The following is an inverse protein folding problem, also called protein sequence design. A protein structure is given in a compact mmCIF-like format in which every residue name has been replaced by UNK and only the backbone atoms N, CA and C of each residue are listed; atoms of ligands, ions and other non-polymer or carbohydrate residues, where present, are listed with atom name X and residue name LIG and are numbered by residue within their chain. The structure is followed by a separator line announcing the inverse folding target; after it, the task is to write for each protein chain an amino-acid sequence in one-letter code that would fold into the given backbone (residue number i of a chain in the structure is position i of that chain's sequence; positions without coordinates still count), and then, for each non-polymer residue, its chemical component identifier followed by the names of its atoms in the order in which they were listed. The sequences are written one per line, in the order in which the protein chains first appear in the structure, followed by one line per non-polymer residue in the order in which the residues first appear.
data_IF_706724149224
#
_entry.id   IF_706724149224
#
_cell.length_a   1.000
_cell.length_b   1.000
_cell.length_c   1.000
_cell.angle_alpha   90.00
_cell.angle_beta   90.00
_cell.angle_gamma   90.00
#
_symmetry.space_group_name_H-M   'P 1'
#
loop_
_entity.id
_entity.type
_entity.pdbx_description
1 polymer ?
#
# COMPACT_ATOMS: atom_id res chain seq x y z
N UNK A 1 49.29 41.93 -46.05
CA UNK A 1 48.17 41.11 -45.96
C UNK A 1 47.92 39.27 -46.60
N UNK A 2 47.83 38.38 -45.60
CA UNK A 2 48.08 36.65 -45.63
C UNK A 2 48.56 36.73 -44.44
N UNK A 3 47.46 36.24 -43.25
CA UNK A 3 47.63 35.50 -41.84
C UNK A 3 46.21 35.47 -42.03
N UNK A 4 45.63 34.10 -42.50
CA UNK A 4 44.78 33.57 -41.58
C UNK A 4 44.47 32.21 -42.55
N UNK A 5 45.22 31.20 -42.59
CA UNK A 5 44.84 29.70 -43.47
C UNK A 5 45.05 28.77 -41.88
N UNK A 6 45.64 29.07 -41.28
CA UNK A 6 45.39 27.30 -40.24
C UNK A 6 44.57 27.56 -39.19
N UNK A 7 43.81 28.53 -39.09
CA UNK A 7 42.14 28.30 -38.19
C UNK A 7 41.25 27.43 -38.83
N UNK A 8 41.34 27.71 -40.19
CA UNK A 8 40.08 26.85 -40.82
C UNK A 8 40.59 25.29 -40.80
N UNK A 9 41.95 24.75 -40.68
CA UNK A 9 42.03 23.35 -40.86
C UNK A 9 41.82 22.85 -39.37
N UNK A 10 41.70 23.37 -38.19
CA UNK A 10 41.43 23.15 -37.06
C UNK A 10 39.97 23.23 -36.71
N UNK A 11 39.57 23.64 -37.35
CA UNK A 11 37.64 23.82 -37.14
C UNK A 11 37.05 22.87 -37.61
N UNK A 12 37.95 22.16 -39.13
CA UNK A 12 36.94 20.87 -39.89
C UNK A 12 37.49 19.57 -38.69
N UNK A 13 38.66 19.85 -38.33
CA UNK A 13 38.65 18.38 -37.39
C UNK A 13 38.18 17.97 -36.35
N UNK A 14 37.96 19.20 -36.00
CA UNK A 14 36.26 19.06 -34.34
C UNK A 14 35.37 18.86 -34.77
N UNK A 15 34.69 18.70 -36.07
CA UNK A 15 33.81 18.46 -36.38
C UNK A 15 33.10 16.69 -36.66
N UNK A 16 34.15 16.27 -36.79
CA UNK A 16 34.23 14.51 -36.56
C UNK A 16 34.16 13.69 -35.52
N UNK A 17 34.18 14.32 -34.78
CA UNK A 17 34.33 13.73 -32.95
C UNK A 17 33.19 13.72 -32.52
N UNK A 18 31.60 14.17 -33.40
CA UNK A 18 30.33 14.02 -32.49
C UNK A 18 29.98 12.86 -33.10
N UNK A 19 29.39 12.30 -32.30
CA UNK A 19 28.14 10.65 -32.40
C UNK A 19 28.73 9.92 -32.24
N UNK A 20 29.21 9.09 -31.28
CA UNK A 20 29.52 7.14 -31.31
C UNK A 20 29.41 7.84 -29.48
N UNK A 21 28.61 7.68 -28.49
CA UNK A 21 28.33 7.70 -27.46
C UNK A 21 26.52 7.36 -27.74
N UNK A 22 26.27 6.64 -27.66
CA UNK A 22 25.25 5.68 -27.53
C UNK A 22 25.27 4.10 -27.59
N UNK A 23 26.27 4.04 -27.23
CA UNK A 23 26.10 2.28 -26.36
C UNK A 23 25.26 2.31 -25.25
N UNK A 24 23.93 2.33 -26.37
CA UNK A 24 22.73 1.40 -25.68
C UNK A 24 23.30 -0.02 -24.86
N UNK A 25 23.78 0.30 -23.64
CA UNK A 25 24.39 -0.94 -22.96
C UNK A 25 23.37 -1.70 -23.17
N UNK A 26 22.91 -2.97 -23.57
CA UNK A 26 21.86 -4.26 -23.18
C UNK A 26 21.73 -4.12 -22.29
N UNK A 27 20.31 -3.59 -21.33
CA UNK A 27 19.80 -4.08 -20.12
C UNK A 27 20.04 -5.12 -19.94
N UNK A 28 20.64 -5.96 -18.78
CA UNK A 28 21.28 -7.09 -17.85
C UNK A 28 19.91 -7.87 -18.25
N UNK A 29 19.77 -9.02 -18.78
CA UNK A 29 18.67 -9.47 -18.95
C UNK A 29 18.44 -10.03 -16.97
N UNK A 30 19.37 -10.31 -16.17
CA UNK A 30 19.19 -10.22 -14.97
C UNK A 30 18.81 -8.94 -14.12
N UNK A 31 18.57 -7.95 -14.38
CA UNK A 31 17.55 -7.10 -14.29
C UNK A 31 16.26 -6.90 -15.05
N UNK A 32 16.06 -7.73 -15.89
CA UNK A 32 14.75 -8.09 -16.65
C UNK A 32 14.30 -8.83 -15.39
N UNK A 33 14.24 -9.77 -14.85
CA UNK A 33 13.69 -10.78 -13.95
C UNK A 33 12.94 -10.24 -12.57
N UNK A 34 14.24 -9.03 -12.09
CA UNK A 34 13.87 -8.59 -11.10
C UNK A 34 13.14 -7.33 -11.02
N UNK A 35 12.33 -6.65 -11.98
CA UNK A 35 11.16 -6.13 -12.22
C UNK A 35 10.15 -7.23 -12.06
N UNK A 36 9.25 -7.40 -11.34
CA UNK A 36 8.76 -9.02 -11.01
C UNK A 36 7.72 -7.80 -12.44
N UNK A 37 7.23 -8.14 -13.30
CA UNK A 37 6.46 -7.81 -14.30
C UNK A 37 4.96 -7.59 -13.59
N UNK A 38 4.47 -6.30 -13.63
CA UNK A 38 3.53 -6.23 -12.61
C UNK A 38 2.07 -7.33 -12.89
N UNK A 39 1.97 -8.55 -12.45
CA UNK A 39 1.24 -9.82 -12.73
C UNK A 39 -0.55 -8.91 -13.36
N UNK A 40 -0.53 -9.14 -15.31
CA UNK A 40 -1.45 -8.64 -15.26
C UNK A 40 -2.71 -9.23 -14.44
N UNK A 41 -3.57 -8.08 -13.93
CA UNK A 41 -4.78 -8.53 -13.04
C UNK A 41 -5.62 -9.34 -14.19
N UNK A 42 -6.63 -9.91 -13.60
CA UNK A 42 -7.73 -10.11 -14.25
C UNK A 42 -8.85 -9.58 -14.01
N UNK A 43 -9.79 -9.71 -14.79
CA UNK A 43 -11.18 -9.15 -14.84
C UNK A 43 -11.76 -7.92 -15.52
N UNK A 44 -12.17 -6.89 -15.17
CA UNK A 44 -12.64 -5.30 -15.84
C UNK A 44 -12.42 -4.32 -15.45
N UNK A 45 -12.40 -3.63 -16.42
CA UNK A 45 -11.89 -2.10 -15.93
C UNK A 45 -12.74 -1.12 -16.54
N UNK A 46 -13.42 -0.31 -16.52
CA UNK A 46 -14.38 0.85 -17.81
C UNK A 46 -14.59 1.98 -16.93
N UNK A 47 -14.24 3.20 -17.83
CA UNK A 47 -14.80 4.50 -17.04
C UNK A 47 -15.37 5.02 -18.91
N UNK A 48 -16.61 5.73 -18.66
CA UNK A 48 -16.74 6.93 -19.94
C UNK A 48 -16.31 8.00 -19.98
N UNK A 49 -15.75 8.82 -20.56
CA UNK A 49 -15.26 10.13 -20.81
C UNK A 49 -15.34 10.43 -22.21
N UNK A 50 -15.45 12.22 -22.43
CA UNK A 50 -15.28 12.55 -23.91
C UNK A 50 -16.29 12.02 -24.51
N UNK A 51 -17.06 11.43 -24.25
CA UNK A 51 -18.59 10.79 -24.93
C UNK A 51 -18.03 9.68 -25.39
N UNK A 52 -17.19 8.73 -24.94
CA UNK A 52 -16.83 7.43 -25.24
C UNK A 52 -16.02 6.56 -23.90
N UNK A 53 -16.41 5.49 -24.12
CA UNK A 53 -15.84 4.42 -23.03
C UNK A 53 -14.58 4.03 -23.29
N UNK A 54 -13.85 4.34 -22.13
CA UNK A 54 -12.36 3.70 -21.98
C UNK A 54 -12.79 1.95 -21.27
N UNK A 55 -12.01 1.34 -22.17
CA UNK A 55 -12.12 -0.57 -21.84
C UNK A 55 -10.30 -0.57 -21.46
N UNK A 56 -10.07 -1.31 -20.31
CA UNK A 56 -8.43 -1.33 -19.64
C UNK A 56 -8.46 -2.51 -20.87
N UNK A 57 -7.34 -2.70 -21.56
CA UNK A 57 -6.86 -3.82 -22.46
C UNK A 57 -5.90 -4.72 -21.60
N UNK A 58 -5.57 -3.62 -20.03
CA UNK A 58 -4.01 -4.46 -19.39
C UNK A 58 -4.87 -3.69 -17.63
N UNK A 59 -5.12 -4.48 -16.64
CA UNK A 59 -5.27 -3.96 -15.13
C UNK A 59 -4.30 -4.58 -14.03
N UNK A 60 -3.56 -3.34 -13.64
CA UNK A 60 -2.97 -3.94 -12.09
C UNK A 60 -3.91 -3.43 -11.05
N UNK A 61 -4.04 -4.47 -10.44
CA UNK A 61 -4.24 -3.94 -8.55
C UNK A 61 -3.05 -4.71 -7.60
N UNK A 62 -2.77 -3.59 -6.76
CA UNK A 62 -1.96 -4.69 -5.69
C UNK A 62 -2.54 -3.86 -4.46
N UNK A 63 -2.39 -4.88 -3.48
CA UNK A 63 -2.30 -4.00 -1.78
C UNK A 63 -0.74 -4.09 -1.12
N UNK A 64 -0.69 -3.05 -1.01
CA UNK A 64 0.48 -2.46 -0.26
C UNK A 64 0.37 -1.46 1.11
N UNK A 65 0.95 -1.83 2.24
CA UNK A 65 0.85 -0.77 3.14
C UNK A 65 -0.03 -0.06 3.73
N UNK A 66 -1.02 -1.03 3.51
CA UNK A 66 -2.70 -0.71 3.94
C UNK A 66 -3.65 0.05 2.87
N UNK A 67 -2.79 0.13 1.38
CA UNK A 67 -3.53 0.65 0.36
C UNK A 67 -3.57 -0.09 -0.61
N UNK A 68 -5.19 0.29 -1.19
CA UNK A 68 -5.26 -0.16 -2.57
C UNK A 68 -4.83 0.63 -3.86
N UNK A 69 -4.22 0.10 -4.54
CA UNK A 69 -4.19 0.43 -6.10
C UNK A 69 -4.69 -0.21 -7.17
N UNK A 70 -5.55 0.38 -7.88
CA UNK A 70 -5.82 0.30 -9.40
C UNK A 70 -5.68 0.85 -10.46
N UNK A 71 -4.98 0.12 -11.17
CA UNK A 71 -4.32 0.71 -12.71
C UNK A 71 -5.23 -0.04 -13.67
N UNK A 72 -5.93 0.41 -14.72
CA UNK A 72 -6.56 -0.06 -16.00
C UNK A 72 -5.67 0.76 -17.07
N UNK A 73 -4.93 0.18 -18.04
CA UNK A 73 -3.97 0.72 -18.99
C UNK A 73 -4.82 0.15 -20.30
N UNK A 74 -4.69 1.39 -21.40
CA UNK A 74 -4.78 0.53 -23.07
C UNK A 74 -4.26 1.15 -23.55
N UNK A 75 -3.63 0.63 -24.73
CA UNK A 75 -2.80 0.82 -25.93
C UNK A 75 -1.16 -0.20 -25.69
N UNK A 76 -0.19 0.05 -26.10
CA UNK A 76 0.91 -0.36 -25.75
C UNK A 76 2.53 0.56 -26.38
N UNK A 77 3.36 0.20 -25.73
CA UNK A 77 4.86 1.22 -25.66
C UNK A 77 4.49 2.37 -25.01
N UNK A 78 5.05 3.32 -25.90
CA UNK A 78 5.22 4.75 -25.52
C UNK A 78 3.31 5.41 -25.63
N UNK A 79 2.81 4.61 -26.31
CA UNK A 79 1.20 5.36 -26.24
C UNK A 79 0.30 4.74 -25.40
N UNK A 80 0.82 4.22 -24.45
CA UNK A 80 -0.43 3.53 -23.28
C UNK A 80 -1.06 5.02 -22.19
N UNK A 81 -1.83 4.87 -22.44
CA UNK A 81 -2.76 5.88 -21.60
C UNK A 81 -3.39 5.17 -20.10
N UNK A 82 -3.18 5.64 -19.20
CA UNK A 82 -3.77 4.76 -17.91
C UNK A 82 -5.06 5.45 -17.07
N UNK A 83 -5.74 4.73 -16.26
CA UNK A 83 -6.70 5.68 -15.52
C UNK A 83 -6.31 4.80 -14.02
N UNK A 84 -6.02 5.65 -13.05
CA UNK A 84 -5.75 4.75 -11.95
C UNK A 84 -6.41 5.28 -10.63
N UNK A 85 -6.30 4.89 -9.46
CA UNK A 85 -6.88 5.24 -8.13
C UNK A 85 -6.33 4.69 -6.81
N UNK A 86 -6.42 5.33 -5.86
CA UNK A 86 -5.57 4.51 -4.57
C UNK A 86 -6.48 4.61 -3.48
N UNK A 87 -7.02 3.85 -3.00
CA UNK A 87 -8.30 3.54 -1.55
C UNK A 87 -7.08 3.27 -0.30
N UNK A 88 -7.05 4.17 1.00
CA UNK A 88 -6.41 4.15 2.25
C UNK A 88 -7.18 2.99 2.89
N UNK A 89 -6.65 1.97 3.83
CA UNK A 89 -7.51 1.20 4.23
C UNK A 89 -8.65 0.99 3.55
N UNK A 90 -8.48 -0.11 2.36
CA UNK A 90 -9.52 -0.55 1.56
C UNK A 90 -10.78 -1.07 2.50
N UNK A 91 -11.84 -1.35 2.51
CA UNK A 91 -12.88 -2.02 2.54
C UNK A 91 -13.85 -2.05 1.89
N UNK A 92 -15.21 -2.87 2.00
CA UNK A 92 -16.53 -2.73 1.46
C UNK A 92 -17.07 -1.25 1.97
N UNK A 93 -17.85 -0.30 0.89
CA UNK A 93 -18.11 0.94 1.49
C UNK A 93 -17.71 1.95 0.20
N UNK A 94 -17.78 3.23 0.85
CA UNK A 94 -17.87 4.39 -0.10
C UNK A 94 -16.74 5.36 0.28
N UNK A 95 -15.90 6.09 -0.43
CA UNK A 95 -14.96 6.36 -0.35
C UNK A 95 -14.87 8.08 -0.81
N UNK A 96 -14.70 9.24 -0.36
CA UNK A 96 -15.08 10.54 -0.73
C UNK A 96 -13.00 10.97 -1.72
N UNK A 97 -13.55 11.61 -2.59
CA UNK A 97 -12.02 11.80 -3.42
C UNK A 97 -11.50 12.75 -2.50
N UNK A 98 -11.90 13.66 -1.55
CA UNK A 98 -10.74 14.01 -0.51
C UNK A 98 -10.04 12.68 0.39
N UNK A 99 -10.33 11.67 0.62
CA UNK A 99 -9.07 10.45 0.80
C UNK A 99 -9.04 9.87 -0.46
N UNK A 100 -9.28 10.02 -1.44
CA UNK A 100 -8.82 9.46 -2.72
C UNK A 100 -7.43 10.47 -3.38
N UNK A 101 -6.57 9.16 -4.22
CA UNK A 101 -5.90 10.08 -5.17
C UNK A 101 -6.41 9.50 -6.26
N UNK A 102 -6.83 9.95 -7.39
CA UNK A 102 -7.85 9.49 -8.90
C UNK A 102 -6.74 10.31 -10.44
N UNK A 103 -6.55 9.67 -11.14
CA UNK A 103 -6.25 10.26 -12.12
C UNK A 103 -6.02 9.21 -13.30
N UNK A 104 -6.50 10.22 -14.67
CA UNK A 104 -5.75 9.76 -16.32
C UNK A 104 -4.59 10.59 -16.77
N UNK A 105 -3.91 9.59 -17.19
CA UNK A 105 -2.57 9.84 -17.84
C UNK A 105 -3.29 9.70 -19.35
N UNK A 106 -2.81 10.71 -20.07
CA UNK A 106 -3.09 10.36 -21.59
C UNK A 106 -1.51 10.14 -22.38
N UNK A 107 -1.74 9.28 -23.20
CA UNK A 107 -0.98 8.72 -24.52
C UNK A 107 0.21 9.55 -24.44
N UNK A 108 1.84 9.75 -23.94
CA UNK A 108 2.48 10.22 -24.87
C UNK A 108 2.18 12.07 -24.01
N UNK A 109 1.51 12.22 -23.24
CA UNK A 109 1.94 13.68 -22.45
C UNK A 109 2.72 13.39 -21.24
N UNK A 110 3.05 14.97 -21.11
CA UNK A 110 3.93 14.87 -19.78
C UNK A 110 2.87 15.11 -18.51
N UNK A 111 1.66 15.58 -18.71
CA UNK A 111 1.00 16.00 -17.74
C UNK A 111 0.00 15.46 -17.94
N UNK A 112 -1.08 15.30 -16.78
CA UNK A 112 -2.58 14.40 -16.16
C UNK A 112 -3.88 15.62 -15.74
N UNK A 113 -4.70 14.54 -15.86
CA UNK A 113 -5.90 14.82 -15.21
C UNK A 113 -5.98 14.29 -13.76
N UNK A 114 -5.64 15.09 -13.07
CA UNK A 114 -6.06 14.56 -10.90
C UNK A 114 -7.25 15.15 -10.60
N UNK A 115 -7.82 14.22 -9.41
CA UNK A 115 -9.01 14.46 -8.96
C UNK A 115 -9.05 15.51 -8.33
N UNK A 116 -8.11 17.08 -8.05
CA UNK A 116 -8.04 17.87 -7.35
C UNK A 116 -7.59 18.81 -8.32
N UNK A 117 -8.09 20.65 -7.98
CA UNK A 117 -6.88 21.72 -7.93
C UNK A 117 -6.71 22.07 -7.01
N UNK A 118 -6.05 23.62 -7.07
CA UNK A 118 -6.70 24.28 -6.13
C UNK A 118 -7.83 24.94 -5.16
N UNK A 119 -8.90 24.69 -5.55
CA UNK A 119 -10.20 24.74 -5.69
C UNK A 119 -11.18 24.17 -4.65
N UNK A 120 -10.88 22.84 -5.51
CA UNK A 120 -11.77 21.64 -5.27
C UNK A 120 -11.36 20.18 -5.10
N UNK A 121 -11.46 19.63 -4.78
CA UNK A 121 -11.19 17.82 -4.60
C UNK A 121 -13.08 17.08 -5.51
N UNK A 122 -12.34 16.37 -6.25
CA UNK A 122 -13.82 15.50 -6.40
C UNK A 122 -13.11 14.01 -6.59
N UNK A 123 -14.09 13.18 -7.14
CA UNK A 123 -14.62 11.76 -7.17
C UNK A 123 -14.74 10.46 -6.02
N UNK A 124 -14.99 9.51 -5.99
CA UNK A 124 -15.41 8.89 -5.44
C UNK A 124 -15.14 7.36 -5.84
N UNK A 125 -14.53 6.35 -4.76
CA UNK A 125 -15.04 4.75 -5.46
C UNK A 125 -15.46 3.80 -4.19
N UNK A 126 -17.04 3.13 -4.82
CA UNK A 126 -17.05 2.41 -4.24
C UNK A 126 -17.01 1.00 -4.24
N UNK A 127 -16.30 0.30 -3.16
CA UNK A 127 -16.10 -1.04 -2.99
C UNK A 127 -17.18 -1.58 -2.77
N UNK A 128 -18.07 -2.40 -3.78
CA UNK A 128 -18.92 -3.29 -3.50
C UNK A 128 -18.53 -4.75 -3.42
N UNK A 129 -17.67 -5.20 -2.85
CA UNK A 129 -17.37 -6.89 -2.90
C UNK A 129 -15.82 -6.78 -3.01
N UNK A 130 -15.55 -6.97 -1.66
CA UNK A 130 -13.97 -7.86 -1.13
C UNK A 130 -13.87 -9.26 -1.02
N UNK A 131 -13.11 -10.01 -2.28
CA UNK A 131 -13.37 -11.66 -1.90
C UNK A 131 -11.57 -11.96 -1.81
N UNK A 132 -11.83 -12.01 -0.62
CA UNK A 132 -10.04 -12.31 -0.26
C UNK A 132 -9.91 -13.65 -0.79
N UNK A 133 -10.79 -14.43 -0.45
CA UNK A 133 -10.50 -16.02 -0.67
C UNK A 133 -9.76 -16.38 -2.17
N UNK A 134 -10.33 -15.01 -3.33
CA UNK A 134 -10.33 -15.59 -4.44
C UNK A 134 -8.97 -14.00 -4.94
N UNK A 135 -8.85 -13.39 -3.89
CA UNK A 135 -7.96 -12.21 -4.34
C UNK A 135 -8.85 -11.03 -5.00
N UNK A 136 -10.03 -10.99 -5.33
CA UNK A 136 -10.83 -10.07 -6.42
C UNK A 136 -11.52 -9.11 -5.47
N UNK A 137 -11.66 -7.66 -6.28
CA UNK A 137 -12.19 -6.37 -5.58
C UNK A 137 -13.05 -6.33 -6.93
N UNK A 138 -14.37 -6.22 -6.69
CA UNK A 138 -15.44 -5.47 -7.59
C UNK A 138 -16.10 -3.91 -7.15
N UNK A 139 -16.13 -3.08 -8.00
CA UNK A 139 -17.42 -1.78 -7.10
C UNK A 139 -17.32 -0.77 -8.66
N UNK A 140 -17.42 0.56 -8.10
CA UNK A 140 -17.58 1.59 -9.00
C UNK A 140 -16.70 3.02 -8.98
N UNK A 141 -16.51 3.72 -9.74
CA UNK A 141 -15.48 5.30 -9.36
C UNK A 141 -15.80 5.91 -10.55
N UNK A 142 -15.93 7.30 -9.77
CA UNK A 142 -16.32 8.63 -10.80
C UNK A 142 -15.51 9.47 -10.41
N UNK A 143 -14.71 10.51 -11.12
CA UNK A 143 -14.28 11.83 -11.17
C UNK A 143 -14.26 12.43 -11.94
N UNK A 144 -14.23 14.18 -11.55
CA UNK A 144 -13.44 15.15 -12.84
C UNK A 144 -12.05 15.15 -12.57
N UNK A 145 -11.49 14.99 -13.50
CA UNK A 145 -10.28 15.48 -13.35
C UNK A 145 -9.87 16.66 -14.33
N UNK A 146 -9.17 17.17 -13.28
CA UNK A 146 -8.02 18.35 -13.79
C UNK A 146 -6.80 18.49 -14.39
N UNK A 147 -6.40 19.44 -14.97
CA UNK A 147 -5.17 19.42 -15.92
C UNK A 147 -4.07 19.46 -15.26
N UNK A 148 -3.31 18.63 -15.02
CA UNK A 148 -1.86 18.72 -13.68
C UNK A 148 -0.82 19.93 -14.00
N UNK A 149 -1.04 20.47 -15.41
CA UNK A 149 -0.33 22.03 -15.61
C UNK A 149 -1.54 23.12 -15.08
N UNK A 150 -1.06 23.83 -14.09
CA UNK A 150 -1.87 25.06 -13.96
C UNK A 150 -1.38 26.19 -14.66
N UNK A 151 -0.32 26.29 -15.39
CA UNK A 151 -0.30 27.46 -16.48
C UNK A 151 -0.51 27.39 -17.65
N UNK A 152 -1.57 26.27 -17.95
CA UNK A 152 -2.41 25.77 -19.27
C UNK A 152 -3.58 25.64 -18.75
N UNK A 153 -4.36 26.61 -19.33
CA UNK A 153 -5.80 26.66 -19.28
C UNK A 153 -6.46 25.53 -20.26
N UNK A 154 -6.73 24.36 -19.38
CA UNK A 154 -7.25 23.14 -20.04
C UNK A 154 -8.35 22.66 -19.46
N UNK A 155 -9.44 22.76 -20.11
CA UNK A 155 -10.86 22.75 -19.57
C UNK A 155 -10.55 20.99 -18.78
N UNK A 156 -11.67 20.85 -17.40
CA UNK A 156 -11.54 19.68 -17.03
C UNK A 156 -12.12 18.31 -18.09
N UNK A 157 -11.92 16.96 -17.58
CA UNK A 157 -12.93 15.85 -17.85
C UNK A 157 -13.90 15.44 -16.90
N UNK A 158 -14.82 14.90 -17.01
CA UNK A 158 -15.76 14.43 -16.18
C UNK A 158 -15.28 12.66 -16.38
N UNK A 159 -15.40 11.77 -15.55
CA UNK A 159 -15.40 10.58 -15.82
C UNK A 159 -16.19 9.78 -15.08
N UNK A 160 -17.16 9.68 -15.86
CA UNK A 160 -18.32 8.67 -15.24
C UNK A 160 -18.66 6.79 -15.58
N UNK A 161 -19.31 6.12 -14.71
CA UNK A 161 -20.12 4.97 -15.06
C UNK A 161 -18.57 4.40 -14.79
N UNK A 162 -17.51 4.72 -13.95
CA UNK A 162 -16.51 4.04 -13.66
C UNK A 162 -16.77 2.45 -12.86
N UNK A 163 -16.36 1.59 -13.57
CA UNK A 163 -16.60 0.35 -12.97
C UNK A 163 -15.41 -0.86 -12.95
N UNK A 164 -14.98 -1.78 -12.06
CA UNK A 164 -14.38 -2.82 -12.06
C UNK A 164 -14.65 -3.97 -11.54
N UNK A 165 -14.98 -5.10 -11.89
CA UNK A 165 -15.50 -6.08 -11.74
C UNK A 165 -14.60 -7.70 -11.50
N UNK A 166 -14.15 -7.91 -10.21
CA UNK A 166 -13.40 -9.23 -10.21
C UNK A 166 -12.01 -8.54 -10.74
N UNK A 167 -11.56 -7.87 -10.39
CA UNK A 167 -9.98 -7.34 -10.24
C UNK A 167 -9.25 -8.13 -9.42
N UNK A 168 -8.66 -9.07 -10.07
CA UNK A 168 -7.84 -10.04 -9.47
C UNK A 168 -6.62 -8.65 -8.58
N UNK A 169 -6.06 -8.61 -7.28
CA UNK A 169 -5.49 -8.22 -6.67
C UNK A 169 -3.62 -8.95 -6.56
N UNK A 170 -2.88 -8.54 -6.18
CA UNK A 170 -1.78 -8.80 -5.07
C UNK A 170 -1.56 -8.53 -4.02
N UNK A 171 -0.89 -9.38 -3.04
CA UNK A 171 -0.87 -8.20 -1.88
C UNK A 171 -2.15 -9.16 -0.98
N UNK A 172 -2.75 -8.42 0.48
CA UNK A 172 -3.14 -9.37 1.61
C UNK A 172 -4.18 -7.65 1.89
N UNK A 173 -5.63 -8.17 1.93
CA UNK A 173 -6.38 -6.71 2.06
C UNK A 173 -6.13 -6.36 3.96
N UNK A 174 -5.82 -5.36 4.41
CA UNK A 174 -6.18 -5.08 5.63
C UNK A 174 -6.94 -5.36 6.51
N UNK A 175 -6.75 -6.30 7.34
CA UNK A 175 -7.80 -7.51 8.09
C UNK A 175 -8.66 -8.20 7.47
N UNK A 176 -7.89 -9.05 6.28
CA UNK A 176 -9.00 -9.73 5.11
C UNK A 176 -7.76 -10.83 4.93
N UNK A 177 -6.85 -11.38 5.84
CA UNK A 177 -7.03 -12.70 6.18
C UNK A 177 -7.35 -13.78 5.48
N UNK A 178 -7.06 -14.79 4.82
CA UNK A 178 -7.92 -16.17 3.96
C UNK A 178 -8.02 -17.10 5.10
N UNK A 179 -9.04 -17.65 5.43
CA UNK A 179 -9.54 -18.79 5.76
C UNK A 179 -9.41 -19.04 7.33
N UNK A 180 -10.54 -18.56 7.95
CA UNK A 180 -10.28 -18.64 9.66
C UNK A 180 -10.15 -17.25 10.06
N UNK A 181 -11.33 -16.29 10.35
CA UNK A 181 -11.06 -14.89 10.53
C UNK A 181 -9.75 -14.68 11.44
N UNK A 182 -8.56 -13.66 11.47
CA UNK A 182 -7.94 -13.00 12.16
C UNK A 182 -8.65 -12.46 13.13
N UNK A 183 -8.59 -13.52 14.31
CA UNK A 183 -8.73 -13.12 15.64
C UNK A 183 -7.49 -12.21 16.47
N UNK A 184 -7.80 -11.25 17.23
CA UNK A 184 -7.25 -10.65 18.05
C UNK A 184 -7.94 -10.08 19.11
N UNK A 185 -8.54 -10.47 20.44
CA UNK A 185 -9.03 -9.88 21.52
C UNK A 185 -8.21 -9.82 22.83
N UNK A 186 -8.56 -8.56 23.68
CA UNK A 186 -8.13 -8.20 24.91
C UNK A 186 -8.72 -7.69 25.80
N UNK A 187 -8.31 -7.40 27.03
CA UNK A 187 -8.87 -6.49 28.10
C UNK A 187 -7.93 -5.83 28.23
N UNK A 188 -8.44 -3.99 27.91
CA UNK A 188 -7.37 -2.86 28.53
C UNK A 188 -8.09 -2.25 29.67
N UNK A 189 -7.22 -2.54 31.27
CA UNK A 189 -7.53 -1.90 31.90
C UNK A 189 -9.02 -2.06 32.88
N UNK A 190 -9.10 -3.42 32.50
CA UNK A 190 -10.50 -4.53 33.18
C UNK A 190 -11.32 -4.46 31.82
N UNK A 191 -11.51 -3.20 31.32
CA UNK A 191 -13.17 -3.40 30.37
C UNK A 191 -11.89 -4.27 28.65
N UNK A 192 -13.55 -4.82 28.09
CA UNK A 192 -12.52 -5.30 26.96
C UNK A 192 -12.37 -3.88 25.72
N UNK A 193 -11.46 -4.32 25.21
CA UNK A 193 -10.78 -3.90 23.97
C UNK A 193 -11.67 -4.03 22.55
N UNK A 194 -12.52 -2.89 22.32
CA UNK A 194 -13.32 -3.41 20.75
C UNK A 194 -12.67 -3.26 19.95
N UNK A 195 -11.84 -4.54 19.45
CA UNK A 195 -11.19 -4.90 18.25
C UNK A 195 -12.30 -4.65 17.00
N UNK A 196 -12.37 -3.76 16.47
CA UNK A 196 -12.96 -3.58 15.34
C UNK A 196 -12.27 -4.28 13.63
N UNK A 197 -10.98 -4.38 13.58
CA UNK A 197 -10.19 -4.95 12.78
C UNK A 197 -8.54 -5.70 13.45
N UNK A 198 -7.90 -6.32 12.66
CA UNK A 198 -7.05 -7.28 13.28
C UNK A 198 -5.90 -6.58 11.44
N UNK A 199 -4.85 -5.97 11.79
CA UNK A 199 -4.06 -5.88 10.72
C UNK A 199 -2.53 -6.77 11.48
N UNK A 200 -2.18 -7.33 10.21
CA UNK A 200 -0.86 -8.32 10.41
C UNK A 200 0.45 -7.49 9.79
N UNK A 201 1.24 -7.29 10.01
CA UNK A 201 2.74 -7.02 9.38
C UNK A 201 4.25 -7.87 9.64
N UNK A 202 5.03 -8.47 8.33
CA UNK A 202 5.85 -8.91 9.03
C UNK A 202 6.84 -7.94 7.85
N UNK A 203 7.81 -7.66 9.02
CA UNK A 203 9.28 -7.20 8.72
C UNK A 203 10.48 -7.37 9.36
N UNK A 204 11.40 -7.51 8.29
CA UNK A 204 12.95 -7.54 8.97
C UNK A 204 13.41 -5.69 9.07
N UNK A 205 14.16 -5.72 9.81
CA UNK A 205 15.02 -5.02 10.30
C UNK A 205 16.49 -5.01 10.60
N UNK A 206 16.64 -6.10 10.07
CA UNK A 206 18.51 -6.49 10.03
C UNK A 206 18.73 -7.49 11.21
N UNK A 207 17.93 -8.00 12.11
CA UNK A 207 17.89 -8.43 13.37
C UNK A 207 16.74 -9.57 12.98
N UNK A 208 16.69 -9.70 12.19
CA UNK A 208 15.62 -10.86 11.74
C UNK A 208 13.90 -10.19 11.72
N UNK A 209 13.17 -11.20 11.32
CA UNK A 209 11.92 -10.66 10.43
C UNK A 209 11.10 -11.16 12.18
N UNK A 210 9.86 -9.86 12.17
CA UNK A 210 8.97 -9.37 12.89
C UNK A 210 8.00 -9.31 12.49
N UNK A 211 6.59 -10.58 13.54
CA UNK A 211 5.53 -10.79 13.09
C UNK A 211 5.13 -9.55 13.90
N UNK A 212 4.37 -8.56 13.25
CA UNK A 212 3.50 -7.78 14.15
C UNK A 212 2.09 -7.81 13.77
N UNK A 213 0.82 -7.58 15.14
CA UNK A 213 -0.21 -8.32 15.03
C UNK A 213 -0.70 -7.04 16.02
N UNK A 214 -1.94 -6.29 15.11
CA UNK A 214 -2.42 -4.84 15.70
C UNK A 214 -3.77 -5.07 15.47
N UNK A 215 -4.56 -5.43 16.87
CA UNK A 215 -5.90 -5.17 16.97
C UNK A 215 -6.35 -3.36 17.10
N UNK A 216 -7.28 -2.85 16.30
CA UNK A 216 -7.74 -1.66 15.68
C UNK A 216 -9.10 -1.46 16.68
N UNK A 217 -9.42 -0.38 17.44
CA UNK A 217 -10.63 -0.03 17.51
C UNK A 217 -11.17 0.69 16.48
N UNK A 218 -12.70 0.70 16.39
CA UNK A 218 -13.56 1.85 15.36
C UNK A 218 -12.94 3.40 15.16
N UNK A 219 -12.16 3.66 16.37
CA UNK A 219 -11.18 5.28 16.60
C UNK A 219 -9.46 5.01 16.17
N UNK A 220 -9.54 3.56 15.82
CA UNK A 220 -7.76 3.46 15.21
C UNK A 220 -6.95 3.21 16.23
N UNK A 221 -8.05 3.27 17.42
CA UNK A 221 -6.70 2.89 18.64
C UNK A 221 -5.77 1.37 18.82
N UNK A 222 -4.94 1.28 19.04
CA UNK A 222 -4.79 0.07 18.42
C UNK A 222 -3.90 -0.98 19.86
N UNK A 223 -4.01 -2.04 20.11
CA UNK A 223 -3.42 -2.91 21.07
C UNK A 223 -2.16 -4.02 19.97
N UNK A 224 -1.31 -3.65 20.16
CA UNK A 224 -0.12 -4.25 19.02
C UNK A 224 0.58 -5.26 19.76
N UNK A 225 0.95 -6.57 19.58
CA UNK A 225 1.20 -7.80 19.77
C UNK A 225 2.72 -7.67 18.75
N UNK A 226 3.95 -7.56 19.68
CA UNK A 226 5.22 -8.10 18.32
C UNK A 226 5.88 -9.35 18.72
N UNK A 227 6.55 -10.26 18.11
CA UNK A 227 6.84 -11.06 18.07
C UNK A 227 8.28 -11.40 17.21
N UNK A 228 9.78 -12.29 17.38
CA UNK A 228 10.23 -12.61 16.10
C UNK A 228 9.76 -13.66 15.20
N UNK A 229 9.73 -13.44 14.23
CA UNK A 229 9.33 -14.90 13.30
C UNK A 229 10.00 -16.04 13.58
N UNK A 230 11.18 -16.06 14.43
CA UNK A 230 11.94 -17.32 14.27
C UNK A 230 11.50 -17.80 15.34
N UNK A 231 10.59 -17.57 16.27
CA UNK A 231 10.10 -18.07 17.55
C UNK A 231 9.18 -19.35 17.20
N UNK A 232 9.13 -20.34 17.96
CA UNK A 232 8.56 -21.89 18.27
C UNK A 232 7.67 -21.34 18.92
N UNK A 233 6.12 -22.45 19.13
CA UNK A 233 5.45 -22.41 20.37
C UNK A 233 6.35 -22.56 21.93
N UNK A 234 5.79 -21.66 22.46
CA UNK A 234 6.45 -21.46 24.03
C UNK A 234 6.34 -19.76 24.75
N UNK A 235 6.64 -19.80 25.49
CA UNK A 235 6.08 -18.53 26.69
C UNK A 235 7.18 -17.79 26.24
N UNK A 236 7.04 -16.40 26.17
CA UNK A 236 8.49 -15.15 25.94
C UNK A 236 8.12 -14.66 27.19
N UNK A 237 9.22 -13.40 27.77
CA UNK A 237 8.97 -12.91 28.52
C UNK A 237 8.90 -11.47 27.84
N UNK A 238 8.06 -10.30 28.26
CA UNK A 238 8.96 -8.65 28.38
C UNK A 238 9.22 -8.42 29.68
N UNK A 239 10.42 -7.78 28.63
CA UNK A 239 11.30 -6.99 30.14
C UNK A 239 11.14 -5.52 30.36
N UNK A 240 10.51 -4.71 29.09
CA UNK A 240 10.67 -3.64 28.31
C UNK A 240 12.17 -3.61 28.07
N UNK A 241 13.06 -4.58 27.70
CA UNK A 241 14.41 -4.29 27.00
C UNK A 241 14.31 -4.43 25.36
N UNK A 242 14.30 -3.50 24.52
CA UNK A 242 13.79 -4.24 23.46
C UNK A 242 14.85 -4.30 22.62
N UNK A 243 15.99 -4.38 23.10
CA UNK A 243 17.13 -5.07 22.56
C UNK A 243 17.50 -6.57 22.74
N UNK A 244 17.17 -7.12 24.28
CA UNK A 244 17.04 -8.41 24.76
C UNK A 244 15.82 -8.89 23.91
N UNK A 245 14.47 -8.24 24.33
CA UNK A 245 13.19 -8.67 24.07
C UNK A 245 12.84 -9.54 22.77
N UNK A 246 12.46 -10.65 23.16
CA UNK A 246 12.16 -11.24 21.16
C UNK A 246 10.51 -11.10 21.31
N UNK A 247 9.66 -10.54 22.24
CA UNK A 247 8.64 -10.23 22.24
C UNK A 247 8.49 -8.78 22.68
N UNK A 248 7.27 -8.21 22.16
CA UNK A 248 6.92 -6.81 22.99
C UNK A 248 5.39 -6.90 22.90
N UNK A 249 4.96 -5.76 23.19
CA UNK A 249 3.47 -5.23 23.57
C UNK A 249 3.85 -3.74 23.48
N UNK A 250 2.59 -3.33 22.50
CA UNK A 250 2.16 -1.28 22.92
C UNK A 250 0.72 -1.69 22.68
N UNK A 251 -0.04 0.01 23.16
CA UNK A 251 -1.14 0.59 23.40
C UNK A 251 -1.02 1.83 22.71
N UNK A 252 -1.16 2.42 20.91
CA UNK A 252 -1.62 3.36 21.42
C UNK A 252 -2.98 3.95 21.14
N UNK A 253 -2.79 5.44 20.88
CA UNK A 253 -4.45 6.57 20.85
C UNK A 253 -4.20 7.36 19.69
N UNK A 254 -5.22 7.68 19.03
CA UNK A 254 -5.65 8.32 18.01
C UNK A 254 -5.74 10.03 18.35
N UNK A 255 -6.49 10.06 19.56
CA UNK A 255 -6.81 11.17 20.26
C UNK A 255 -7.58 11.05 21.39
N UNK A 256 -6.12 11.91 22.24
CA UNK A 256 -5.67 12.24 22.02
C UNK A 256 -4.25 11.39 21.96
N UNK A 257 -3.54 11.66 20.96
CA UNK A 257 -2.20 10.51 20.63
C UNK A 257 -0.97 10.65 21.66
N UNK A 258 -1.05 9.01 21.93
CA UNK A 258 -0.52 8.38 23.09
C UNK A 258 -0.29 7.58 22.75
N UNK A 259 1.28 6.92 22.91
CA UNK A 259 1.92 5.47 23.13
C UNK A 259 2.53 5.10 24.50
N UNK A 260 1.98 3.58 24.55
CA UNK A 260 2.57 3.20 26.36
C UNK A 260 3.46 1.77 25.43
N UNK A 261 4.67 1.87 25.77
CA UNK A 261 5.25 0.79 26.06
C UNK A 261 5.08 -0.71 26.89
N UNK A 262 5.37 -1.81 26.28
CA UNK A 262 5.52 -2.80 27.63
C UNK A 262 6.22 -3.14 28.44
N UNK A 263 6.36 -2.88 29.70
CA UNK A 263 7.63 -3.28 30.52
C UNK A 263 7.50 -4.11 31.20
N UNK A 264 6.36 -4.91 31.01
CA UNK A 264 6.72 -6.50 32.33
C UNK A 264 5.30 -7.29 31.24
N UNK A 265 5.31 -7.96 31.06
CA UNK A 265 4.76 -9.07 30.80
C UNK A 265 4.99 -10.43 29.89
N UNK A 266 4.37 -11.12 28.97
CA UNK A 266 4.21 -12.22 28.44
C UNK A 266 3.59 -12.58 27.35
N UNK A 267 4.07 -12.98 26.30
CA UNK A 267 3.55 -13.50 24.62
C UNK A 267 4.07 -14.97 25.64
N UNK A 268 2.55 -15.44 24.70
CA UNK A 268 2.80 -17.04 24.89
C UNK A 268 2.03 -17.57 23.21
N UNK A 269 3.40 -18.43 22.87
CA UNK A 269 3.03 -19.15 21.42
C UNK A 269 2.42 -19.93 21.33
N UNK A 270 0.90 -20.57 21.28
CA UNK A 270 0.84 -21.73 21.31
C UNK A 270 0.28 -22.50 20.34
N UNK A 271 0.08 -22.64 19.19
CA UNK A 271 0.61 -22.69 17.75
C UNK A 271 1.66 -21.86 16.65
N UNK A 272 1.95 -22.54 15.83
CA UNK A 272 2.76 -21.72 14.37
C UNK A 272 2.65 -23.04 13.50
N UNK A 273 1.92 -22.90 12.27
CA UNK A 273 2.50 -23.08 10.83
C UNK A 273 3.19 -22.27 10.08
N UNK A 274 3.39 -22.41 8.98
CA UNK A 274 3.59 -21.70 7.83
C UNK A 274 3.48 -20.62 7.70
N UNK A 275 2.13 -20.48 7.56
CA UNK A 275 1.37 -19.50 7.63
C UNK A 275 0.28 -18.50 8.74
N UNK A 276 0.46 -19.40 9.90
CA UNK A 276 -0.37 -18.88 11.16
C UNK A 276 -0.01 -19.47 12.72
N UNK A 277 -0.20 -18.48 13.22
CA UNK A 277 0.47 -18.00 14.32
C UNK A 277 -0.87 -17.86 15.39
N UNK A 278 -0.90 -18.77 16.56
CA UNK A 278 -1.91 -18.67 18.03
C UNK A 278 -1.59 -18.48 18.86
N UNK A 279 -2.06 -17.88 19.64
CA UNK A 279 -1.68 -17.81 21.14
C UNK A 279 -2.41 -16.61 22.10
N UNK A 280 -1.36 -16.80 23.52
CA UNK A 280 -2.26 -15.51 24.30
C UNK A 280 -0.69 -14.03 24.86
N UNK A 281 -1.53 -13.31 25.21
CA UNK A 281 -0.95 -12.59 25.89
C UNK A 281 -1.30 -11.70 26.70
N UNK A 282 -0.48 -11.32 27.40
CA UNK A 282 -0.81 -10.20 28.77
C UNK A 282 0.57 -9.01 29.13
N UNK A 283 0.40 -8.25 29.54
CA UNK A 283 1.30 -7.20 29.84
C UNK A 283 1.01 -5.25 30.28
N UNK A 284 1.85 -5.07 31.42
CA UNK A 284 1.69 -3.92 31.38
C UNK A 284 2.66 -3.01 31.04
N UNK A 285 1.75 -1.88 30.06
CA UNK A 285 2.64 -0.65 29.17
C UNK A 285 2.76 0.51 30.07
N UNK A 286 3.80 1.21 29.78
CA UNK A 286 3.93 2.52 30.39
C UNK A 286 4.10 3.58 29.27
N UNK A 287 3.35 4.83 29.48
CA UNK A 287 3.12 5.56 27.94
C UNK A 287 3.66 7.31 29.38
N UNK A 288 2.93 8.55 28.77
CA UNK A 288 3.49 9.88 29.32
C UNK A 288 1.92 9.94 30.23
N UNK A 289 0.95 9.38 29.78
CA UNK A 289 -0.49 9.84 30.69
C UNK A 289 -0.47 8.16 31.79
N UNK A 290 0.41 7.57 31.82
CA UNK A 290 0.31 6.49 33.13
C UNK A 290 0.37 5.05 32.43
N UNK A 291 0.02 4.37 32.99
CA UNK A 291 0.31 2.84 33.33
C UNK A 291 -1.11 2.15 32.55
N UNK A 292 -0.89 1.44 31.43
CA UNK A 292 -2.33 0.66 31.09
C UNK A 292 -2.14 -0.80 31.19
N UNK A 293 -3.01 -1.64 31.66
CA UNK A 293 -2.89 -3.43 31.59
C UNK A 293 -3.54 -3.77 30.66
N UNK A 294 -2.62 -4.60 30.00
CA UNK A 294 -3.60 -5.41 29.10
C UNK A 294 -3.61 -6.87 29.85
N UNK A 295 -4.53 -7.96 29.95
CA UNK A 295 -5.28 -8.85 30.28
C UNK A 295 -5.69 -9.68 29.00
N UNK A 296 -5.67 -11.19 29.56
CA UNK A 296 -6.41 -12.13 28.80
C UNK A 296 -6.75 -11.62 27.16
N UNK A 297 -5.61 -11.66 26.52
CA UNK A 297 -5.17 -11.12 25.49
C UNK A 297 -5.03 -12.58 24.29
N UNK A 298 -5.77 -12.45 23.63
CA UNK A 298 -5.63 -13.58 22.55
C UNK A 298 -5.23 -13.07 21.27
N UNK A 299 -4.59 -14.04 20.30
CA UNK A 299 -4.38 -14.30 18.82
C UNK A 299 -4.32 -15.29 18.50
N UNK A 300 -5.08 -15.34 16.97
CA UNK A 300 -4.83 -16.57 16.03
C UNK A 300 -5.26 -15.94 14.56
N UNK A 301 -4.08 -15.57 13.71
CA UNK A 301 -3.75 -15.17 12.59
C UNK A 301 -2.48 -15.60 11.55
N UNK A 302 -3.45 -15.28 10.57
CA UNK A 302 -2.14 -15.17 9.30
C UNK A 302 -1.45 -14.46 9.38
N UNK A 303 -0.21 -15.18 8.87
CA UNK A 303 1.33 -13.91 8.54
C UNK A 303 1.97 -14.46 7.63
N UNK A 304 1.19 -15.16 6.88
CA UNK A 304 1.65 -15.12 5.23
C UNK A 304 2.14 -14.00 4.52
N UNK A 305 2.51 -13.95 3.53
CA UNK A 305 2.82 -12.82 2.50
C UNK A 305 4.07 -13.23 1.48
#
# INVERSE_FOLDING_TARGET
MKKMKIVQVFTLLFLAIGFVACDTEPVDPVLLDNIGNPGTSQGTFKVDFSGQTYEATAITAVINDGMLAISGYRGSGGNTEQIAFLVPNPEVGSFSGDDLLMYYQPAGEEYQYINFNLEQVSGSVNITSIDTANHTVSGTFSFTGWWSNDEEEVAPIEFTNGSFTNVTYQGTMPGGGETGDDILTAVLDGTNFPVANVAVAVADGGLGETISINGLDANQNKVIVSMKASLNPGTYNITGNILEDVVGGRYTTTSPEAMYMATTGSVTINSKTETRIAGTFAFTATGSEGTVTVTEGTFDVDYSF
#
